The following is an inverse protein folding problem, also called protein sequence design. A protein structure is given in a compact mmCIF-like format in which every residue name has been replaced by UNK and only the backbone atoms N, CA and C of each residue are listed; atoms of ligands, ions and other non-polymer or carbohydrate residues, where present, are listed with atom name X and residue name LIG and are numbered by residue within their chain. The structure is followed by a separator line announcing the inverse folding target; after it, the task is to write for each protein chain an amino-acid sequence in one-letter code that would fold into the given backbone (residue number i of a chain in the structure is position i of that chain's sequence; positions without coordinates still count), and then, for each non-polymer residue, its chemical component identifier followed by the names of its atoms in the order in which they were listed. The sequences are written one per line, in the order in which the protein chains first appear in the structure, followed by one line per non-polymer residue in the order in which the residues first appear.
data_IF_199312443264
#
_entry.id   IF_199312443264
#
_cell.length_a   1.000
_cell.length_b   1.000
_cell.length_c   1.000
_cell.angle_alpha   90.00
_cell.angle_beta   90.00
_cell.angle_gamma   90.00
#
_symmetry.space_group_name_H-M   'P 1'
#
loop_
_entity.id
_entity.type
_entity.pdbx_description
1 polymer ?
#
# COMPACT_ATOMS: atom_id res chain seq x y z
N UNK A 1 -18.95 -7.34 -1.82
CA UNK A 1 -18.43 -7.58 -2.67
C UNK A 1 -16.76 -7.34 -2.26
N UNK A 2 -16.22 -7.85 -2.17
CA UNK A 2 -14.57 -7.98 -1.26
C UNK A 2 -13.58 -8.21 -2.52
N UNK A 3 -13.96 -9.11 -3.04
CA UNK A 3 -12.86 -9.70 -4.41
C UNK A 3 -12.75 -8.98 -5.28
N UNK A 4 -13.70 -8.04 -5.65
CA UNK A 4 -13.78 -7.37 -6.89
C UNK A 4 -12.54 -6.24 -6.25
N UNK A 5 -12.70 -5.90 -5.11
CA UNK A 5 -11.53 -4.33 -4.78
C UNK A 5 -10.44 -5.14 -4.88
N UNK A 6 -10.11 -6.51 -4.43
CA UNK A 6 -8.43 -6.89 -4.36
C UNK A 6 -8.17 -7.43 -6.03
N UNK A 7 -9.05 -7.69 -7.27
CA UNK A 7 -8.69 -7.48 -8.52
C UNK A 7 -8.75 -6.48 -9.20
N UNK A 8 -9.46 -5.46 -9.01
CA UNK A 8 -9.07 -3.95 -9.39
C UNK A 8 -7.75 -3.49 -9.14
N UNK A 9 -7.58 -3.36 -7.77
CA UNK A 9 -5.98 -3.18 -7.40
C UNK A 9 -5.10 -3.92 -8.09
N UNK A 10 -5.08 -5.38 -8.24
CA UNK A 10 -4.02 -6.15 -8.74
C UNK A 10 -4.09 -5.84 -10.40
N UNK A 11 -4.94 -5.53 -10.94
CA UNK A 11 -5.21 -5.04 -12.34
C UNK A 11 -4.39 -3.69 -12.49
N UNK A 12 -4.52 -2.72 -11.55
CA UNK A 12 -3.95 -1.25 -11.50
C UNK A 12 -2.70 -1.68 -11.14
N UNK A 13 -2.37 -2.43 -10.21
CA UNK A 13 -0.64 -2.71 -10.28
C UNK A 13 0.01 -3.12 -11.39
N UNK A 14 -0.68 -4.22 -11.87
CA UNK A 14 -0.07 -4.53 -13.56
C UNK A 14 0.02 -3.71 -14.26
N UNK A 15 -0.89 -2.58 -14.55
CA UNK A 15 -0.55 -1.98 -15.70
C UNK A 15 0.34 -0.85 -15.24
N UNK A 16 0.76 -0.55 -13.87
CA UNK A 16 1.39 0.39 -13.30
C UNK A 16 3.08 -0.30 -13.77
N UNK A 17 3.29 -1.43 -13.53
CA UNK A 17 4.23 -2.43 -13.82
C UNK A 17 4.71 -2.51 -15.37
N UNK A 18 4.09 -2.64 -15.81
CA UNK A 18 4.20 -2.58 -17.58
C UNK A 18 4.18 -1.03 -17.69
N UNK A 19 4.28 0.18 -17.58
CA UNK A 19 3.83 1.24 -17.84
C UNK A 19 5.99 1.38 -17.38
N UNK A 20 5.94 1.06 -16.53
CA UNK A 20 7.36 1.45 -15.49
C UNK A 20 8.34 0.99 -16.53
N UNK A 21 8.24 -0.90 -16.48
CA UNK A 21 9.27 -1.72 -16.81
C UNK A 21 10.55 -1.40 -17.81
N UNK A 22 9.90 -0.55 -19.02
CA UNK A 22 11.01 -0.19 -20.06
C UNK A 22 11.52 1.28 -19.31
N UNK A 23 10.85 2.05 -18.07
CA UNK A 23 12.24 2.62 -17.47
C UNK A 23 13.05 2.03 -16.98
N UNK A 24 12.42 1.40 -15.89
CA UNK A 24 13.26 -0.13 -15.31
C UNK A 24 14.56 -0.57 -15.60
N UNK A 25 14.02 -0.56 -16.72
CA UNK A 25 15.07 -1.76 -17.56
C UNK A 25 16.30 -0.75 -18.05
N UNK A 26 16.05 0.39 -18.06
CA UNK A 26 17.08 1.85 -18.44
C UNK A 26 17.43 2.09 -17.26
N UNK A 27 17.07 1.72 -15.96
CA UNK A 27 17.42 2.13 -14.82
C UNK A 27 18.60 1.08 -14.06
N UNK A 28 19.67 1.67 -13.45
CA UNK A 28 20.28 0.36 -12.79
C UNK A 28 19.90 -0.37 -11.60
N UNK A 29 19.92 -1.99 -11.29
CA UNK A 29 19.86 -2.83 -10.97
C UNK A 29 19.01 -2.40 -9.16
N UNK A 30 19.87 -1.68 -8.57
CA UNK A 30 19.51 -1.33 -7.24
C UNK A 30 18.00 -0.46 -7.66
N UNK A 31 17.18 0.77 -8.62
CA UNK A 31 16.14 1.03 -8.42
C UNK A 31 15.23 0.10 -9.06
N UNK A 32 15.11 -1.01 -10.00
CA UNK A 32 14.72 -1.99 -10.38
C UNK A 32 13.92 -2.54 -8.91
N UNK A 33 14.89 -2.99 -7.40
CA UNK A 33 14.59 -3.54 -6.72
C UNK A 33 14.04 -2.74 -5.26
N UNK A 34 14.30 -1.52 -5.52
CA UNK A 34 13.31 -0.18 -4.24
C UNK A 34 11.86 -0.28 -5.21
N UNK A 35 11.76 -0.44 -6.48
CA UNK A 35 10.76 0.02 -7.23
C UNK A 35 10.04 -1.56 -6.72
N UNK A 36 10.63 -2.83 -7.03
CA UNK A 36 9.57 -4.13 -6.54
C UNK A 36 9.39 -4.08 -5.12
N UNK A 37 10.16 -3.52 -3.71
CA UNK A 37 9.73 -3.36 -2.59
C UNK A 37 8.93 -2.27 -2.54
N UNK A 38 8.75 -1.21 -3.16
CA UNK A 38 8.01 -0.15 -2.97
C UNK A 38 6.47 -0.72 -3.75
N UNK A 39 6.34 -1.90 -4.88
CA UNK A 39 5.37 -1.93 -5.20
C UNK A 39 4.57 -3.23 -4.45
N UNK A 40 5.78 -4.22 -3.73
CA UNK A 40 5.48 -5.48 -3.14
C UNK A 40 4.21 -4.50 -1.85
N UNK A 41 5.12 -3.71 -0.99
CA UNK A 41 4.50 -3.23 0.59
C UNK A 41 3.06 -2.52 -0.22
N UNK A 42 3.00 -1.64 -1.42
CA UNK A 42 1.93 -0.92 -2.00
C UNK A 42 0.62 -2.12 -2.04
N UNK A 43 0.85 -3.47 -2.29
CA UNK A 43 0.08 -4.38 -2.64
C UNK A 43 -0.09 -5.04 -1.32
N UNK A 44 0.41 -5.35 -0.30
CA UNK A 44 0.44 -6.06 0.56
C UNK A 44 -0.91 -4.80 1.56
N UNK A 45 -0.46 -3.47 1.81
CA UNK A 45 -0.88 -2.72 1.83
C UNK A 45 -2.79 -2.83 1.74
N UNK A 46 -2.73 -2.59 -0.05
CA UNK A 46 -3.96 -2.65 -0.65
C UNK A 46 -4.86 -3.86 -0.22
N UNK A 47 -4.06 -5.30 0.09
CA UNK A 47 -4.85 -6.61 0.34
C UNK A 47 -5.59 -6.45 1.76
N UNK A 48 -4.65 -6.11 2.56
CA UNK A 48 -4.92 -5.54 3.87
C UNK A 48 -6.03 -4.53 4.47
N UNK A 49 -6.52 -4.04 3.62
CA UNK A 49 -7.44 -2.94 3.69
C UNK A 49 -8.51 -3.56 2.46
N UNK A 50 -8.64 -4.32 1.94
CA UNK A 50 -9.71 -4.78 1.49
C UNK A 50 -10.56 -5.75 2.04
N UNK A 51 -9.20 -6.67 3.11
CA UNK A 51 -9.82 -7.51 4.15
C UNK A 51 -10.55 -6.89 5.48
N UNK A 52 -9.89 -5.94 5.69
CA UNK A 52 -10.01 -4.98 6.60
C UNK A 52 -11.16 -3.83 6.54
N UNK A 53 -11.96 -3.70 6.11
CA UNK A 53 -12.17 -2.19 5.52
C UNK A 53 -12.55 -1.04 6.57
N UNK A 54 -12.65 -1.58 7.93
CA UNK A 54 -12.65 -1.05 9.02
C UNK A 54 -11.45 -1.00 9.48
N UNK A 55 -10.16 -1.13 9.33
CA UNK A 55 -8.71 -0.93 9.82
C UNK A 55 -8.96 0.43 10.34
N UNK A 56 -8.51 0.67 11.16
CA UNK A 56 -8.45 2.26 11.86
C UNK A 56 -7.99 3.18 11.00
N UNK A 57 -8.19 3.94 10.81
CA UNK A 57 -7.63 4.95 9.23
C UNK A 57 -6.17 5.49 10.06
N UNK A 58 -5.00 6.31 9.59
CA UNK A 58 -4.41 6.37 10.34
C UNK A 58 -4.66 7.86 11.50
N UNK A 59 -5.20 8.27 11.07
CA UNK A 59 -6.16 9.63 12.19
C UNK A 59 -6.44 8.36 13.22
N UNK A 60 -7.35 7.49 13.34
CA UNK A 60 -7.58 6.79 14.47
C UNK A 60 -6.65 5.58 15.17
N UNK A 61 -5.69 5.61 14.10
CA UNK A 61 -4.44 5.26 15.10
C UNK A 61 -3.59 6.18 16.30
N UNK A 62 -3.48 7.14 15.58
CA UNK A 62 -3.24 8.39 16.39
C UNK A 62 -3.95 8.48 17.15
N UNK A 63 -5.03 8.55 16.67
CA UNK A 63 -6.27 8.61 18.26
C UNK A 63 -5.47 7.57 19.37
N UNK A 64 -5.75 6.31 18.71
CA UNK A 64 -5.13 5.40 19.61
C UNK A 64 -4.16 5.56 20.45
N UNK A 65 -2.82 6.20 19.43
CA UNK A 65 -1.32 5.62 20.27
C UNK A 65 -1.41 7.09 21.61
N UNK A 66 -2.53 8.52 21.02
CA UNK A 66 -2.57 9.69 22.27
C UNK A 66 -3.85 9.76 23.04
N UNK A 67 -4.97 8.31 22.76
CA UNK A 67 -5.95 8.42 23.93
C UNK A 67 -4.96 8.25 25.34
N UNK A 68 -4.15 7.47 26.05
CA UNK A 68 -3.22 7.31 26.68
C UNK A 68 -3.51 8.96 27.26
N UNK A 69 -2.32 9.53 26.44
CA UNK A 69 -2.14 11.00 26.63
C UNK A 69 -3.01 12.03 27.22
N UNK A 70 -4.57 11.55 26.71
CA UNK A 70 -5.76 12.88 27.14
C UNK A 70 -5.68 12.90 28.74
N UNK A 71 -5.23 12.32 30.15
CA UNK A 71 -5.08 12.67 31.13
C UNK A 71 -4.09 13.51 31.46
N UNK A 72 -3.11 14.13 30.41
CA UNK A 72 -2.16 15.02 30.69
C UNK A 72 -2.32 16.26 30.10
N UNK A 73 -3.27 16.83 29.73
CA UNK A 73 -3.83 17.75 28.87
C UNK A 73 -5.15 18.70 29.66
#
# INVERSE_FOLDING_TARGET
MRIGGIVGVTVILVFIFFYQWPQLKKSGRKVRMVFFSLMLLNWVLAVLLVIFPEMPGPGQLIDFIFKPFEPFW
#
